data_IF_513191779551
#
_entry.id   IF_513191779551
#
_cell.length_a   1.000
_cell.length_b   1.000
_cell.length_c   1.000
_cell.angle_alpha   90.00
_cell.angle_beta   90.00
_cell.angle_gamma   90.00
#
_symmetry.space_group_name_H-M   'P 1'
#
loop_
_entity.id
_entity.type
_entity.pdbx_description
1 polymer ?
#
# COMPACT_ATOMS: atom_id res chain seq x y z
N UNK A 1 24.15 9.22 -6.99
CA UNK A 1 23.52 8.20 -6.77
C UNK A 1 23.62 6.85 -6.46
N UNK A 2 25.19 6.47 -6.63
CA UNK A 2 26.17 5.54 -6.50
C UNK A 2 25.81 5.05 -4.82
N UNK A 3 26.46 6.08 -3.96
CA UNK A 3 26.84 5.82 -2.74
C UNK A 3 25.41 5.54 -2.04
N UNK A 4 24.44 6.21 -2.77
CA UNK A 4 22.63 6.13 -2.15
C UNK A 4 22.40 4.77 -2.31
N UNK A 5 22.90 4.54 -3.38
CA UNK A 5 22.52 2.74 -3.82
C UNK A 5 23.16 1.98 -2.85
N UNK A 6 24.51 2.42 -2.73
CA UNK A 6 25.60 0.85 -1.86
C UNK A 6 24.56 1.28 -0.19
N UNK A 7 24.57 2.41 0.10
CA UNK A 7 24.02 2.46 1.36
C UNK A 7 22.70 1.64 1.45
N UNK A 8 21.70 1.64 0.76
CA UNK A 8 20.15 1.24 0.30
C UNK A 8 20.65 -0.87 0.58
N UNK A 9 21.61 -1.22 -0.92
CA UNK A 9 22.09 -2.61 -0.55
C UNK A 9 22.88 -2.47 0.35
N UNK A 10 23.17 -2.28 1.38
CA UNK A 10 23.72 -2.88 2.60
C UNK A 10 22.12 -2.72 3.81
N UNK A 11 21.04 -2.44 3.54
CA UNK A 11 20.14 -2.48 4.37
C UNK A 11 20.37 -0.43 5.33
N UNK A 12 20.69 -0.12 4.99
CA UNK A 12 21.36 1.17 5.68
C UNK A 12 19.81 2.06 4.91
N UNK A 13 18.60 2.16 5.28
CA UNK A 13 17.90 3.15 4.34
C UNK A 13 18.48 4.89 4.77
N UNK A 14 18.23 4.79 5.91
CA UNK A 14 18.59 6.33 6.52
C UNK A 14 19.92 6.71 5.75
N UNK A 15 20.50 5.66 5.79
CA UNK A 15 21.68 6.66 5.28
C UNK A 15 21.84 6.78 3.67
N UNK A 16 20.89 5.74 2.66
CA UNK A 16 20.59 5.95 1.78
C UNK A 16 19.60 7.41 1.70
N UNK A 17 18.88 7.37 1.74
CA UNK A 17 18.56 8.89 1.73
C UNK A 17 19.10 10.10 2.19
N UNK A 18 20.09 10.01 3.30
CA UNK A 18 20.88 10.98 3.65
C UNK A 18 22.30 11.13 1.91
N UNK A 19 22.68 10.54 1.42
CA UNK A 19 23.49 10.65 0.52
C UNK A 19 22.36 10.65 -1.09
N UNK A 20 21.15 10.56 -1.12
CA UNK A 20 20.35 11.07 -1.54
C UNK A 20 19.78 12.73 -1.80
N UNK A 21 19.71 13.03 -0.32
CA UNK A 21 19.21 14.46 -0.18
C UNK A 21 20.48 15.16 -0.91
N UNK A 22 21.72 15.15 -0.42
CA UNK A 22 23.03 15.92 -0.60
C UNK A 22 23.10 15.63 -2.21
N UNK A 23 22.86 14.43 -3.04
CA UNK A 23 23.16 14.75 -4.44
C UNK A 23 22.10 15.82 -4.81
N UNK A 24 20.76 15.73 -4.73
CA UNK A 24 19.36 16.10 -4.63
C UNK A 24 20.10 17.86 -4.65
N UNK A 25 20.54 18.39 -3.25
CA UNK A 25 21.11 19.53 -3.24
C UNK A 25 22.20 20.09 -3.75
N UNK A 26 23.25 19.58 -4.05
CA UNK A 26 24.48 19.59 -4.85
C UNK A 26 24.17 19.71 -6.07
N UNK A 27 23.05 18.70 -6.87
CA UNK A 27 22.10 19.34 -8.30
C UNK A 27 21.16 18.92 -8.62
N UNK A 28 20.47 19.92 -8.08
CA UNK A 28 18.98 20.38 -8.50
C UNK A 28 18.42 19.33 -9.85
N UNK A 29 19.07 19.66 -10.71
CA UNK A 29 18.46 19.04 -12.23
C UNK A 29 18.81 17.99 -12.21
N UNK A 30 18.99 16.98 -11.61
CA UNK A 30 19.13 15.30 -11.61
C UNK A 30 17.97 14.74 -11.42
N UNK A 31 16.88 14.33 -12.98
CA UNK A 31 15.73 13.94 -12.27
C UNK A 31 15.66 12.42 -11.44
N UNK A 32 16.51 11.48 -12.09
CA UNK A 32 16.79 10.92 -11.22
C UNK A 32 17.12 10.21 -9.57
N UNK A 33 17.90 11.21 -9.73
CA UNK A 33 17.94 11.77 -7.83
C UNK A 33 17.04 12.16 -6.79
N UNK A 34 15.86 12.72 -7.79
CA UNK A 34 14.63 13.13 -7.29
C UNK A 34 13.91 11.85 -7.34
N UNK A 35 13.97 10.97 -8.17
CA UNK A 35 12.96 9.83 -8.60
C UNK A 35 13.13 8.85 -7.41
N UNK A 36 14.77 8.55 -7.05
CA UNK A 36 15.46 7.86 -6.33
C UNK A 36 15.14 8.45 -5.10
N UNK A 37 15.32 9.86 -4.18
CA UNK A 37 14.72 10.44 -3.05
C UNK A 37 13.06 10.23 -3.10
N UNK A 38 12.63 10.38 -3.72
CA UNK A 38 11.09 10.13 -3.66
C UNK A 38 11.20 8.71 -3.50
N UNK A 39 11.46 7.11 -4.06
CA UNK A 39 10.79 6.31 -4.01
C UNK A 39 11.66 6.22 -2.11
N UNK A 40 12.73 6.44 -1.90
CA UNK A 40 13.35 5.78 -0.63
C UNK A 40 12.43 6.52 0.36
N UNK A 41 11.67 8.00 0.46
CA UNK A 41 10.92 8.79 1.36
C UNK A 41 9.78 7.59 1.76
N UNK A 42 9.23 6.95 0.50
CA UNK A 42 8.08 6.29 0.65
C UNK A 42 8.15 5.45 1.68
N UNK A 43 9.54 4.22 1.41
CA UNK A 43 10.09 3.60 2.42
C UNK A 43 10.30 3.44 3.50
N UNK A 44 10.55 4.81 3.72
CA UNK A 44 10.90 5.46 5.54
C UNK A 44 9.49 6.05 5.75
N UNK A 45 8.47 5.84 5.08
CA UNK A 45 7.20 6.76 5.83
C UNK A 45 6.92 8.10 5.90
N UNK A 46 7.94 8.87 5.02
CA UNK A 46 8.24 10.22 4.70
C UNK A 46 7.31 11.26 3.76
N UNK A 47 6.57 10.50 3.90
CA UNK A 47 5.25 11.07 2.81
C UNK A 47 5.42 12.19 2.67
N UNK A 48 5.35 13.49 3.13
CA UNK A 48 5.42 14.77 2.94
C UNK A 48 7.16 15.27 1.90
N UNK A 49 7.88 14.28 2.21
CA UNK A 49 9.11 14.81 1.60
C UNK A 49 8.87 13.86 0.33
N UNK A 50 8.42 12.88 0.29
CA UNK A 50 7.99 12.17 -1.32
C UNK A 50 7.12 12.93 -1.87
N UNK A 51 6.22 13.34 -1.52
CA UNK A 51 5.13 14.71 -1.94
C UNK A 51 5.76 15.88 -2.48
N UNK A 52 6.67 16.52 -1.90
CA UNK A 52 7.42 17.57 -2.32
C UNK A 52 8.58 17.05 -3.70
N UNK A 53 8.93 16.04 -3.49
CA UNK A 53 9.55 15.31 -4.83
C UNK A 53 8.86 15.02 -5.97
N UNK A 54 7.64 15.01 -5.70
CA UNK A 54 6.53 14.70 -7.04
C UNK A 54 6.32 16.05 -7.50
N UNK A 55 5.86 16.96 -6.29
CA UNK A 55 6.03 18.46 -6.82
C UNK A 55 6.54 18.94 -7.71
N UNK A 56 7.89 18.70 -7.60
CA UNK A 56 9.14 19.32 -8.19
C UNK A 56 9.26 18.43 -9.52
N UNK A 57 9.31 17.22 -9.43
CA UNK A 57 9.20 16.50 -11.03
C UNK A 57 7.85 16.67 -11.61
N UNK A 58 7.28 16.81 -11.36
CA UNK A 58 5.57 17.28 -11.98
C UNK A 58 5.67 18.35 -12.88
N UNK A 59 6.77 19.38 -12.44
CA UNK A 59 7.22 20.61 -13.45
C UNK A 59 7.96 20.49 -14.35
N UNK A 60 8.93 19.60 -14.45
CA UNK A 60 9.68 19.31 -15.42
C UNK A 60 9.00 19.09 -16.96
N UNK A 61 8.27 18.80 -17.07
CA UNK A 61 7.76 18.16 -18.57
C UNK A 61 5.97 17.75 -18.23
N UNK A 62 5.73 17.32 -19.13
CA UNK A 62 4.05 16.75 -19.68
C UNK A 62 4.03 15.60 -18.99
N UNK A 63 4.75 14.96 -19.13
CA UNK A 63 5.06 13.09 -19.31
C UNK A 63 5.01 13.14 -17.76
N UNK A 64 6.09 13.78 -17.31
CA UNK A 64 6.94 13.83 -15.73
C UNK A 64 4.98 14.60 -14.67
N UNK A 65 4.20 15.72 -14.93
CA UNK A 65 3.35 15.58 -14.63
C UNK A 65 2.44 14.75 -14.21
N UNK A 66 1.95 13.62 -15.86
CA UNK A 66 1.02 12.66 -15.18
C UNK A 66 1.47 11.72 -14.35
N UNK A 67 2.96 11.35 -14.76
CA UNK A 67 3.63 9.85 -13.75
C UNK A 67 3.42 10.51 -12.17
N UNK A 68 3.69 11.79 -11.80
CA UNK A 68 3.36 12.50 -10.53
C UNK A 68 2.15 12.17 -10.34
N UNK A 69 0.72 13.14 -10.87
CA UNK A 69 -0.02 12.85 -10.62
C UNK A 69 -0.84 11.76 -10.02
N UNK A 70 -0.24 10.31 -10.56
CA UNK A 70 -0.96 9.34 -10.84
C UNK A 70 0.01 8.55 -8.89
N UNK A 71 1.42 8.95 -8.97
CA UNK A 71 1.83 8.37 -7.42
C UNK A 71 1.29 9.62 -6.50
N UNK A 72 1.40 10.69 -6.93
CA UNK A 72 0.10 11.67 -5.66
C UNK A 72 -1.28 10.97 -5.36
N UNK A 73 -1.81 10.61 -6.10
CA UNK A 73 -2.78 9.66 -6.34
C UNK A 73 -3.12 8.65 -5.03
N UNK A 74 -2.12 7.68 -5.57
CA UNK A 74 -1.22 6.49 -4.94
C UNK A 74 -0.95 7.05 -3.68
N UNK A 75 -0.56 8.08 -3.01
CA UNK A 75 0.48 8.14 -1.81
C UNK A 75 -1.12 8.77 -1.35
N UNK A 76 -1.68 9.41 -1.45
CA UNK A 76 -3.35 9.61 -0.87
C UNK A 76 -4.33 8.60 -0.46
N UNK A 77 -3.90 7.55 -1.36
CA UNK A 77 -4.83 6.13 -0.95
C UNK A 77 -4.13 5.37 0.41
N UNK A 78 -2.43 5.40 0.32
CA UNK A 78 -2.06 5.42 1.35
C UNK A 78 -2.20 5.86 2.39
N UNK A 79 -2.26 6.79 2.90
CA UNK A 79 -2.77 7.51 3.46
C UNK A 79 -3.99 7.54 4.06
N UNK A 80 -4.61 7.15 3.27
CA UNK A 80 -6.03 6.33 3.64
C UNK A 80 -6.43 4.90 4.38
N UNK A 81 -5.25 4.34 4.08
CA UNK A 81 -4.76 2.69 4.07
C UNK A 81 -4.36 3.18 5.86
N UNK A 82 -3.76 4.04 6.14
CA UNK A 82 -2.56 4.27 7.31
C UNK A 82 -4.23 4.70 8.30
N UNK A 83 -4.97 5.54 8.00
CA UNK A 83 -5.83 6.21 8.50
C UNK A 83 -7.00 4.95 8.79
N UNK A 84 -7.20 4.08 8.20
CA UNK A 84 -7.49 3.08 8.64
C UNK A 84 -7.48 2.22 9.84
N UNK A 85 -6.38 1.63 9.53
CA UNK A 85 -5.66 1.25 11.00
C UNK A 85 -5.75 1.64 12.61
N UNK A 86 -5.52 3.32 12.24
CA UNK A 86 -5.06 4.22 12.78
C UNK A 86 -6.45 5.26 13.53
N UNK A 87 -7.53 5.22 12.70
CA UNK A 87 -8.35 6.16 13.07
C UNK A 87 -9.87 5.18 12.68
N UNK A 88 -9.48 4.46 11.93
CA UNK A 88 -10.81 3.98 11.57
C UNK A 88 -11.81 4.36 10.37
N UNK A 89 -11.05 5.11 9.57
CA UNK A 89 -11.30 5.57 8.08
C UNK A 89 -12.04 4.45 7.48
N UNK A 90 -12.73 3.89 6.85
CA UNK A 90 -13.48 3.39 6.08
C UNK A 90 -12.95 2.68 4.85
N UNK A 91 -12.66 1.96 4.09
CA UNK A 91 -12.14 1.82 2.83
C UNK A 91 -12.98 1.26 1.60
N UNK A 92 -13.02 1.93 0.90
CA UNK A 92 -14.30 1.54 -0.18
C UNK A 92 -14.13 0.25 -0.81
N UNK A 93 -15.08 -0.35 -0.73
CA UNK A 93 -15.60 -1.54 -1.16
C UNK A 93 -16.44 -1.40 -2.88
N UNK A 94 -16.39 -2.25 -3.45
CA UNK A 94 -16.78 -1.94 -5.28
C UNK A 94 -18.36 -1.99 -5.14
N UNK A 95 -19.09 -2.93 -4.00
CA UNK A 95 -20.33 -2.95 -3.39
C UNK A 95 -20.11 -2.55 -2.13
N UNK A 96 -22.25 -2.74 -1.55
CA UNK A 96 -22.32 -2.97 -0.04
C UNK A 96 -21.47 -3.66 0.31
N UNK A 97 -20.93 -3.16 2.08
CA UNK A 97 -20.16 -4.69 2.24
C UNK A 97 -21.23 -5.51 2.95
N UNK A 98 -21.20 -6.78 2.94
CA UNK A 98 -21.34 -8.02 3.62
C UNK A 98 -21.51 -7.82 4.47
N UNK A 99 -22.28 -8.75 5.80
CA UNK A 99 -22.13 -8.56 6.87
C UNK A 99 -21.05 -9.21 7.86
N UNK A 100 -19.98 -9.87 7.31
CA UNK A 100 -18.67 -10.26 7.49
C UNK A 100 -17.71 -9.42 7.29
N UNK A 101 -17.90 -8.78 5.77
CA UNK A 101 -16.98 -7.34 5.65
C UNK A 101 -17.36 -6.44 7.13
N UNK A 102 -18.24 -6.08 7.45
CA UNK A 102 -19.19 -5.56 8.33
C UNK A 102 -18.19 -5.90 9.72
N UNK A 103 -18.29 -6.80 10.11
CA UNK A 103 -17.99 -7.99 10.97
C UNK A 103 -15.93 -7.48 11.35
N UNK A 104 -15.65 -7.93 9.91
CA UNK A 104 -14.03 -7.31 10.19
C UNK A 104 -13.96 -6.29 10.07
N UNK A 105 -14.49 -5.28 9.73
CA UNK A 105 -14.61 -3.59 10.11
C UNK A 105 -14.37 -3.41 11.72
N UNK A 106 -15.61 -4.18 12.09
CA UNK A 106 -15.82 -3.68 13.42
C UNK A 106 -14.87 -4.44 14.41
N UNK A 107 -13.36 -5.74 14.07
CA UNK A 107 -12.74 -6.19 14.74
C UNK A 107 -11.89 -5.56 14.69
N UNK A 108 -11.77 -5.10 13.77
CA UNK A 108 -10.38 -4.19 13.23
C UNK A 108 -10.71 -2.46 14.34
N UNK A 109 -11.88 -1.83 14.53
CA UNK A 109 -11.88 -1.25 15.40
C UNK A 109 -11.63 -1.27 16.89
N UNK A 110 -12.49 -2.85 16.95
CA UNK A 110 -11.94 -3.70 18.81
C UNK A 110 -10.60 -3.71 19.11
N UNK A 111 -9.74 -4.31 17.81
CA UNK A 111 -8.39 -3.70 18.15
C UNK A 111 -7.78 -2.61 18.58
N UNK A 112 -8.14 -1.25 17.21
CA UNK A 112 -7.58 -0.30 17.73
C UNK A 112 -7.98 0.39 18.93
N UNK A 113 -8.93 -0.06 20.02
CA UNK A 113 -9.45 0.25 21.27
C UNK A 113 -9.14 -0.97 22.23
N UNK A 114 -8.28 -1.77 22.05
CA UNK A 114 -7.29 -2.57 23.10
C UNK A 114 -7.96 -3.59 23.42
N UNK A 115 -9.15 -3.74 22.85
CA UNK A 115 -10.46 -5.07 22.93
C UNK A 115 -10.04 -6.29 22.04
N UNK A 116 -8.87 -7.11 22.53
CA UNK A 116 -8.17 -8.09 21.73
C UNK A 116 -9.17 -9.49 21.65
N UNK A 117 -9.87 -9.23 22.99
CA UNK A 117 -10.88 -11.02 22.92
C UNK A 117 -11.70 -10.54 22.38
N UNK A 118 -12.34 -9.42 22.68
CA UNK A 118 -13.61 -9.27 21.62
C UNK A 118 -13.43 -9.33 20.10
N UNK A 119 -12.32 -8.82 19.52
CA UNK A 119 -11.89 -8.69 18.53
C UNK A 119 -11.56 -10.40 17.74
N UNK A 120 -11.21 -11.19 18.65
CA UNK A 120 -10.65 -12.46 18.33
C UNK A 120 -11.85 -12.96 18.27
N UNK A 121 -12.80 -13.11 19.17
CA UNK A 121 -14.07 -13.54 18.74
C UNK A 121 -14.99 -13.19 17.72
N UNK A 122 -15.01 -11.72 17.43
CA UNK A 122 -15.48 -11.37 16.04
C UNK A 122 -15.07 -12.24 14.97
N UNK A 123 -13.68 -11.81 15.06
CA UNK A 123 -12.50 -12.94 13.42
C UNK A 123 -12.52 -14.06 13.45
N UNK A 124 -13.03 -14.80 14.62
CA UNK A 124 -13.76 -15.93 14.65
C UNK A 124 -15.22 -16.14 13.86
N UNK A 125 -15.64 -15.49 14.29
CA UNK A 125 -17.03 -15.56 13.71
C UNK A 125 -17.23 -15.03 11.98
N UNK A 126 -16.26 -14.21 11.66
CA UNK A 126 -15.85 -13.98 10.01
C UNK A 126 -15.32 -14.97 9.16
N UNK A 127 -14.62 -15.61 10.01
CA UNK A 127 -13.67 -17.28 9.59
C UNK A 127 -14.82 -17.98 8.99
N UNK A 128 -15.55 -18.30 10.27
CA UNK A 128 -16.92 -19.64 9.91
C UNK A 128 -17.95 -18.42 8.87
N UNK A 129 -18.10 -17.27 8.45
CA UNK A 129 -18.95 -16.57 7.92
C UNK A 129 -18.89 -16.23 6.57
N UNK A 130 -17.51 -15.78 5.86
CA UNK A 130 -16.81 -15.79 4.79
C UNK A 130 -17.03 -16.69 4.17
N UNK A 131 -17.45 -16.69 2.62
CA UNK A 131 -17.50 -17.53 1.54
C UNK A 131 -16.41 -17.95 1.15
N UNK A 132 -16.06 -19.83 1.61
CA UNK A 132 -14.73 -20.65 0.52
C UNK A 132 -15.23 -20.43 -1.22
N UNK A 133 -14.03 -20.61 -1.28
CA UNK A 133 -13.96 -20.27 -3.04
C UNK A 133 -12.97 -21.40 -3.85
N UNK A 134 -13.06 -21.92 -4.52
CA UNK A 134 -11.49 -22.58 -5.35
C UNK A 134 -11.29 -21.26 -6.45
N UNK A 135 -9.81 -21.82 -6.08
CA UNK A 135 -8.86 -20.83 -6.70
C UNK A 135 -7.62 -21.84 -7.39
N UNK A 136 -7.21 -21.06 -8.32
CA UNK A 136 -5.73 -21.46 -8.78
C UNK A 136 -4.42 -20.74 -8.93
N UNK A 137 -3.54 -21.00 -7.67
CA UNK A 137 -2.04 -20.39 -7.62
C UNK A 137 -0.99 -20.67 -8.57
N UNK A 138 -0.36 -20.65 -8.89
CA UNK A 138 0.39 -20.78 -9.99
C UNK A 138 -0.02 -21.96 -10.86
N UNK A 139 -0.88 -22.66 -11.45
CA UNK A 139 -1.48 -24.39 -11.61
C UNK A 139 -1.99 -25.28 -10.56
N UNK A 140 -1.66 -24.97 -8.93
CA UNK A 140 -2.52 -25.52 -8.01
C UNK A 140 -4.21 -25.21 -8.16
N UNK A 141 -4.86 -26.02 -7.74
CA UNK A 141 -5.50 -26.34 -7.20
C UNK A 141 -6.08 -25.81 -5.80
N UNK A 142 -6.82 -24.80 -5.11
CA UNK A 142 -7.14 -24.87 -3.22
C UNK A 142 -8.53 -24.47 -3.44
N UNK A 143 -8.99 -25.44 -2.59
CA UNK A 143 -10.65 -25.26 -2.24
C UNK A 143 -10.90 -23.81 -1.60
N UNK A 144 -9.71 -23.41 -0.95
CA UNK A 144 -10.13 -21.74 -0.02
C UNK A 144 -8.98 -21.08 -0.45
N UNK A 145 -8.78 -19.51 -0.33
CA UNK A 145 -7.63 -19.12 0.04
C UNK A 145 -8.09 -18.03 1.01
N UNK A 146 -7.28 -17.10 1.89
CA UNK A 146 -7.24 -16.47 2.96
C UNK A 146 -6.01 -15.90 2.83
N UNK A 147 -5.62 -14.27 3.49
CA UNK A 147 -4.87 -13.79 3.45
C UNK A 147 -4.06 -14.41 5.58
N UNK A 148 -2.78 -14.02 5.58
CA UNK A 148 -2.30 -14.81 6.98
C UNK A 148 -2.55 -13.69 8.10
N UNK A 149 -2.72 -12.43 7.80
CA UNK A 149 -3.14 -11.11 8.73
C UNK A 149 -4.65 -11.44 9.07
N UNK A 150 -5.19 -11.90 10.04
CA UNK A 150 -6.42 -11.64 10.43
C UNK A 150 -7.35 -10.64 10.20
N UNK A 151 -6.82 -9.43 10.12
CA UNK A 151 -7.42 -8.36 10.20
C UNK A 151 -7.53 -7.77 8.80
N UNK A 152 -7.00 -8.70 7.85
CA UNK A 152 -7.43 -8.53 6.09
C UNK A 152 -7.71 -10.20 5.60
N UNK A 153 -7.77 -10.79 6.52
CA UNK A 153 -7.88 -11.84 5.95
C UNK A 153 -8.48 -12.82 4.94
N UNK A 154 -10.14 -12.07 4.34
CA UNK A 154 -10.92 -12.03 3.43
C UNK A 154 -10.91 -11.32 2.38
N UNK A 155 -10.15 -10.23 2.34
CA UNK A 155 -10.23 -8.82 1.41
C UNK A 155 -8.81 -8.74 0.51
N UNK A 156 -8.84 -8.35 -0.32
CA UNK A 156 -7.12 -7.81 -1.16
C UNK A 156 -7.49 -6.81 -1.21
N UNK A 157 -6.46 -6.38 -0.28
CA UNK A 157 -5.68 -4.59 -0.23
C UNK A 157 -5.64 -3.77 -1.68
N UNK A 158 -6.53 -2.80 -2.03
CA UNK A 158 -5.75 -2.67 -3.58
C UNK A 158 -5.73 -1.01 -3.29
N UNK A 159 -5.22 -0.41 -4.33
CA UNK A 159 -5.24 1.19 -4.61
C UNK A 159 -5.66 1.41 -6.37
N UNK A 160 -7.22 1.99 -5.71
CA UNK A 160 -7.88 2.17 -7.15
C UNK A 160 -7.87 4.34 -7.28
N UNK A 161 -6.89 4.46 -8.06
CA UNK A 161 -6.77 5.91 -8.69
C UNK A 161 -6.45 6.28 -7.32
N UNK A 162 -7.31 7.15 -6.47
CA UNK A 162 -6.92 7.78 -5.64
C UNK A 162 -7.80 7.11 -4.26
N UNK A 163 -8.06 6.03 -4.42
CA UNK A 163 -8.98 5.56 -3.38
C UNK A 163 -8.31 4.29 -2.50
N UNK A 164 -8.02 3.80 -1.30
CA UNK A 164 -7.65 2.91 -0.88
C UNK A 164 -9.16 1.42 -0.85
N UNK A 165 -8.78 0.40 -1.68
CA UNK A 165 -10.12 -0.21 -1.86
C UNK A 165 -9.96 -1.40 -0.93
N UNK A 166 -11.38 -2.14 -0.69
CA UNK A 166 -10.69 -3.74 -0.16
C UNK A 166 -11.87 -4.22 -1.24
N UNK A 167 -11.10 -5.63 -1.79
CA UNK A 167 -11.97 -6.12 -2.60
C UNK A 167 -11.88 -7.68 -1.88
N UNK A 168 -13.16 -7.84 -1.50
CA UNK A 168 -13.41 -9.58 -1.29
C UNK A 168 -12.87 -10.23 -2.01
N UNK A 169 -12.11 -11.43 -1.65
CA UNK A 169 -11.32 -12.30 -2.21
C UNK A 169 -12.05 -13.13 -3.41
N UNK A 170 -13.40 -13.59 -2.86
CA UNK A 170 -14.49 -14.21 -3.85
C UNK A 170 -14.74 -13.23 -5.21
N UNK A 171 -15.01 -11.65 -4.81
CA UNK A 171 -15.25 -11.12 -5.74
C UNK A 171 -13.91 -10.55 -7.12
N UNK A 172 -12.52 -11.02 -6.96
CA UNK A 172 -11.84 -11.39 -7.69
C UNK A 172 -11.63 -12.31 -8.78
N UNK A 173 -11.30 -12.04 -10.19
CA UNK A 173 -11.51 -13.18 -10.95
C UNK A 173 -10.26 -13.63 -11.33
N UNK A 174 -8.86 -12.51 -11.30
CA UNK A 174 -7.85 -13.43 -11.19
C UNK A 174 -6.65 -11.94 -10.40
N UNK A 175 -5.51 -12.26 -10.45
CA UNK A 175 -3.97 -11.27 -10.00
C UNK A 175 -3.20 -11.88 -11.13
N UNK A 176 -2.89 -10.65 -11.85
CA UNK A 176 -1.34 -11.13 -12.50
C UNK A 176 -0.17 -9.89 -11.86
N UNK A 177 0.57 -10.59 -11.39
CA UNK A 177 2.31 -10.17 -11.27
C UNK A 177 3.08 -9.45 -12.55
N UNK A 178 2.91 -8.22 -12.67
CA UNK A 178 3.89 -8.15 -13.21
C UNK A 178 5.00 -7.83 -13.02
N UNK A 179 6.08 -7.87 -14.13
CA UNK A 179 7.65 -7.54 -14.10
C UNK A 179 7.86 -6.13 -13.36
N UNK A 180 8.49 -6.27 -12.84
CA UNK A 180 8.94 -4.55 -11.49
C UNK A 180 9.93 -3.99 -12.99
N UNK A 181 9.70 -2.63 -12.96
CA UNK A 181 10.63 -1.93 -13.37
C UNK A 181 11.02 -0.93 -12.85
N UNK A 182 10.67 -0.40 -11.60
CA UNK A 182 11.11 0.53 -10.59
C UNK A 182 11.24 -0.07 -9.40
N UNK A 183 11.78 0.65 -8.35
CA UNK A 183 11.98 0.08 -7.08
C UNK A 183 10.79 0.10 -6.79
N UNK A 184 9.38 1.04 -7.05
CA UNK A 184 8.00 0.48 -6.19
C UNK A 184 7.51 0.74 -7.50
N UNK A 185 7.04 -0.59 -7.87
CA UNK A 185 5.92 -0.88 -8.82
C UNK A 185 4.83 -1.99 -8.42
#
# INVERSE_FOLDING_TARGET
>A
MNDAKIQLDRGNLKGAIEEAIKLVKSNSTIYAARVFLFELSLFSGEWDRADRQLDTIGHQDANSAIGSLIYRQNLSAERDRIKFFEEGLRPETPDAPTEYINDLFTANDLVREGKTAEARELLDKVEEERPAFSCVINGESFSDFRDYNDLTMCVFEAIVKDSYVWLPFESVKSIKILERKSLRD
#
